data_IF_119163825726
#
_entry.id   IF_119163825726
#
_cell.length_a   1.000
_cell.length_b   1.000
_cell.length_c   1.000
_cell.angle_alpha   90.00
_cell.angle_beta   90.00
_cell.angle_gamma   90.00
#
_symmetry.space_group_name_H-M   'P 1'
#
loop_
_entity.id
_entity.type
_entity.pdbx_description
1 polymer ?
#
# COMPACT_ATOMS: atom_id res chain seq x y z
N UNK A 1 15.79 3.98 -30.18
CA UNK A 1 15.62 4.42 -28.36
C UNK A 1 15.66 3.08 -27.73
N UNK A 2 16.51 3.55 -26.51
CA UNK A 2 17.20 2.14 -25.43
C UNK A 2 15.71 1.98 -24.96
N UNK A 3 15.28 0.11 -24.75
CA UNK A 3 14.63 0.02 -24.18
C UNK A 3 15.13 -0.50 -22.32
N UNK A 4 16.40 0.21 -22.56
CA UNK A 4 17.40 -0.22 -20.91
C UNK A 4 17.01 1.12 -20.36
N UNK A 5 16.47 0.95 -19.27
CA UNK A 5 16.55 1.93 -17.83
C UNK A 5 18.54 2.64 -18.06
N UNK A 6 17.88 4.10 -18.09
CA UNK A 6 19.75 4.43 -17.59
C UNK A 6 19.39 5.50 -16.58
N UNK A 7 20.90 5.48 -16.10
CA UNK A 7 21.25 6.42 -15.12
C UNK A 7 20.24 7.96 -15.02
N UNK A 8 20.29 8.14 -15.84
CA UNK A 8 19.21 9.88 -16.71
C UNK A 8 18.46 9.84 -16.01
N UNK A 9 17.43 8.59 -16.16
CA UNK A 9 15.54 8.91 -16.51
C UNK A 9 15.33 8.63 -15.31
N UNK A 10 14.14 9.31 -14.88
CA UNK A 10 13.15 9.79 -14.31
C UNK A 10 12.03 9.05 -13.96
N UNK A 11 11.48 7.95 -13.60
CA UNK A 11 10.65 7.83 -13.26
C UNK A 11 9.09 7.94 -13.17
N UNK A 12 8.81 8.52 -13.99
CA UNK A 12 6.92 9.99 -14.20
C UNK A 12 5.93 9.02 -14.32
N UNK A 13 5.78 7.59 -13.77
CA UNK A 13 4.89 6.73 -14.56
C UNK A 13 3.97 6.57 -13.15
N UNK A 14 2.34 6.61 -13.29
CA UNK A 14 1.49 6.32 -12.61
C UNK A 14 1.93 4.39 -12.28
N UNK A 15 1.53 4.65 -10.70
CA UNK A 15 1.93 3.38 -10.15
C UNK A 15 1.47 3.20 -8.58
N UNK A 16 0.92 2.05 -8.73
CA UNK A 16 0.57 1.73 -6.88
C UNK A 16 1.34 1.68 -6.00
N UNK A 17 1.76 1.44 -4.83
CA UNK A 17 2.61 1.28 -3.59
C UNK A 17 2.39 -0.12 -2.96
N UNK A 18 2.72 -0.70 -3.20
CA UNK A 18 2.74 -1.77 -2.32
C UNK A 18 3.70 -1.95 -1.28
N UNK A 19 3.02 -2.05 0.34
CA UNK A 19 4.35 -1.91 1.13
C UNK A 19 4.89 -3.44 1.32
N UNK A 20 6.44 -3.07 2.05
CA UNK A 20 7.22 -4.19 1.90
C UNK A 20 6.53 -4.74 3.24
N UNK A 21 6.08 -3.91 4.36
CA UNK A 21 5.65 -4.58 5.86
C UNK A 21 5.10 -5.87 5.24
N UNK A 22 3.84 -5.66 4.17
CA UNK A 22 2.72 -6.46 4.28
C UNK A 22 3.44 -8.10 4.26
N UNK A 23 4.67 -8.17 3.82
CA UNK A 23 5.83 -9.63 3.37
C UNK A 23 6.32 -9.90 4.62
N UNK A 24 7.46 -8.84 5.48
CA UNK A 24 8.03 -9.27 6.52
C UNK A 24 7.28 -9.33 7.67
N UNK A 25 6.60 -8.80 8.11
CA UNK A 25 5.89 -8.67 9.24
C UNK A 25 4.67 -9.70 9.33
N UNK A 26 4.91 -11.15 10.19
CA UNK A 26 4.60 -11.98 10.85
C UNK A 26 3.12 -11.73 10.67
N UNK A 27 2.18 -10.72 11.19
CA UNK A 27 0.87 -10.20 11.33
C UNK A 27 0.27 -10.56 9.83
N UNK A 28 0.61 -10.18 8.77
CA UNK A 28 0.75 -10.31 7.48
C UNK A 28 0.64 -11.64 6.53
N UNK A 29 2.09 -12.58 6.96
CA UNK A 29 2.48 -13.67 6.14
C UNK A 29 1.03 -14.14 5.67
N UNK A 30 -0.45 -14.48 6.30
CA UNK A 30 -1.00 -15.39 5.58
C UNK A 30 -1.98 -14.47 4.12
N UNK A 31 -1.87 -13.25 4.02
CA UNK A 31 -1.94 -12.21 3.30
C UNK A 31 -1.79 -13.39 1.56
N UNK A 32 -2.67 -13.46 0.80
CA UNK A 32 -2.72 -13.55 -0.56
C UNK A 32 -1.51 -12.07 -1.26
N UNK A 33 -0.80 -12.83 -2.21
CA UNK A 33 -0.55 -11.99 -3.45
C UNK A 33 -1.54 -10.81 -3.84
N UNK A 34 -2.67 -11.39 -3.81
CA UNK A 34 -3.76 -10.80 -4.32
C UNK A 34 -4.35 -9.69 -3.69
N UNK A 35 -4.78 -10.11 -2.14
CA UNK A 35 -4.94 -9.19 -1.24
C UNK A 35 -4.29 -7.98 -0.52
N UNK A 36 -2.54 -8.25 -1.24
CA UNK A 36 -1.83 -7.16 -0.94
C UNK A 36 -1.96 -6.25 -2.05
N UNK A 37 -2.47 -6.34 -3.16
CA UNK A 37 -2.40 -5.59 -4.66
C UNK A 37 -3.35 -4.91 -4.20
N UNK A 38 -4.54 -5.49 -3.63
CA UNK A 38 -6.00 -5.13 -3.37
C UNK A 38 -5.89 -4.31 -2.71
N UNK A 39 -5.43 -3.95 -1.32
CA UNK A 39 -4.94 -2.88 -0.58
C UNK A 39 -4.45 -1.83 -1.04
N UNK A 40 -2.99 -2.14 -1.75
CA UNK A 40 -2.81 -0.95 -2.58
C UNK A 40 -3.79 -0.28 -3.40
N UNK A 41 -4.23 -0.92 -4.21
CA UNK A 41 -5.35 -0.18 -5.07
C UNK A 41 -6.25 1.07 -4.41
N UNK A 42 -6.67 0.08 -2.66
CA UNK A 42 -7.51 1.15 -1.91
C UNK A 42 -7.00 1.54 -1.47
N UNK A 43 -5.48 2.18 -1.18
CA UNK A 43 -5.02 3.19 -0.63
C UNK A 43 -4.94 4.16 -1.63
N UNK A 44 -4.14 3.60 -2.85
CA UNK A 44 -4.69 4.42 -4.18
C UNK A 44 -5.52 5.64 -4.14
N UNK A 45 -6.78 4.50 -4.12
CA UNK A 45 -8.07 5.73 -4.31
C UNK A 45 -8.72 6.74 -3.31
N UNK A 46 -7.46 6.54 -1.83
CA UNK A 46 -8.05 7.37 -0.55
C UNK A 46 -8.22 8.64 -0.82
N UNK A 47 -7.12 9.19 -1.95
CA UNK A 47 -6.80 10.37 -2.18
C UNK A 47 -8.10 11.00 -2.92
N UNK A 48 -8.79 10.17 -3.77
CA UNK A 48 -9.82 10.54 -4.30
C UNK A 48 -11.14 10.75 -3.41
N UNK A 49 -11.16 9.94 -2.47
CA UNK A 49 -11.99 10.02 -1.24
C UNK A 49 -11.88 11.48 -0.39
N UNK A 50 -10.52 11.57 0.07
CA UNK A 50 -10.34 12.61 0.48
C UNK A 50 -10.46 13.72 -0.14
N UNK A 51 -10.55 13.91 -1.94
CA UNK A 51 -10.77 15.04 -2.52
C UNK A 51 -12.46 15.45 -2.68
N UNK A 52 -13.33 13.90 -2.01
CA UNK A 52 -14.51 14.18 -2.55
C UNK A 52 -15.48 14.34 -1.24
N UNK A 53 -13.92 14.65 -0.26
CA UNK A 53 -14.79 15.01 1.59
C UNK A 53 -15.65 13.28 1.74
N UNK A 54 -15.22 12.78 1.69
CA UNK A 54 -15.99 11.21 1.84
C UNK A 54 -15.13 10.97 3.39
N UNK A 55 -15.70 11.21 4.11
CA UNK A 55 -15.01 11.23 5.55
C UNK A 55 -16.29 11.20 6.82
N UNK A 56 -16.36 9.82 8.15
CA UNK A 56 -17.58 10.42 9.22
C UNK A 56 -17.08 11.50 9.86
N UNK A 57 -18.17 11.35 10.77
CA UNK A 57 -18.21 12.05 12.12
C UNK A 57 -17.17 12.10 12.88
N UNK A 58 -15.58 11.36 12.86
CA UNK A 58 -15.15 11.08 13.48
C UNK A 58 -13.89 11.71 12.25
N UNK A 59 -13.88 12.04 11.32
CA UNK A 59 -13.23 12.49 10.25
C UNK A 59 -12.01 11.29 9.83
N UNK A 60 -12.67 10.07 10.11
CA UNK A 60 -12.07 8.81 9.57
C UNK A 60 -12.84 8.58 7.23
N UNK A 61 -11.54 8.87 7.01
CA UNK A 61 -11.71 8.86 5.28
C UNK A 61 -12.60 7.03 5.29
N UNK A 62 -13.63 6.88 4.18
CA UNK A 62 -13.74 5.80 3.66
C UNK A 62 -14.16 5.88 2.21
N UNK A 63 -13.75 4.60 1.69
CA UNK A 63 -13.49 4.33 0.53
C UNK A 63 -15.33 3.90 -0.45
N UNK A 64 -15.52 3.96 -1.11
CA UNK A 64 -16.67 3.54 -2.22
C UNK A 64 -16.45 2.44 -3.17
N UNK A 65 -16.13 2.00 -2.98
CA UNK A 65 -15.58 1.08 -4.44
C UNK A 65 -16.89 -0.12 -4.35
N UNK A 66 -17.07 -0.61 -5.52
CA UNK A 66 -17.73 -1.74 -5.47
C UNK A 66 -17.27 -2.77 -5.99
N UNK A 67 -17.19 -4.33 -5.43
CA UNK A 67 -16.46 -5.38 -5.54
C UNK A 67 -15.94 -5.60 -7.45
N UNK A 68 -17.31 -5.23 -8.11
CA UNK A 68 -17.07 -5.35 -9.61
C UNK A 68 -16.02 -4.84 -9.96
N UNK A 69 -16.06 -3.08 -9.56
CA UNK A 69 -14.80 -2.29 -10.02
C UNK A 69 -13.23 -3.04 -9.53
N UNK A 70 -13.67 -3.47 -8.15
CA UNK A 70 -12.18 -3.81 -7.45
C UNK A 70 -11.68 -4.90 -8.58
N UNK A 71 -12.22 -5.71 -9.04
CA UNK A 71 -12.51 -7.31 -9.72
C UNK A 71 -11.66 -6.35 -11.06
N UNK A 72 -12.33 -5.31 -11.53
CA UNK A 72 -11.97 -4.72 -12.77
C UNK A 72 -10.32 -4.54 -12.45
N UNK A 73 -10.31 -3.83 -11.67
CA UNK A 73 -8.73 -3.06 -11.71
C UNK A 73 -7.66 -3.93 -11.07
N UNK A 74 -8.13 -4.88 -10.24
CA UNK A 74 -7.01 -6.04 -9.73
C UNK A 74 -6.97 -7.33 -10.86
N UNK A 75 -7.63 -7.11 -11.99
CA UNK A 75 -7.78 -8.31 -12.50
C UNK A 75 -8.13 -9.62 -12.01
N UNK A 76 -9.09 -9.73 -11.49
CA UNK A 76 -9.37 -10.98 -10.42
C UNK A 76 -11.35 -11.03 -10.84
N UNK A 77 -11.91 -12.15 -10.36
CA UNK A 77 -13.19 -12.41 -10.09
C UNK A 77 -13.91 -11.49 -8.73
N UNK A 78 -15.09 -10.89 -9.16
CA UNK A 78 -15.59 -10.73 -7.54
C UNK A 78 -15.60 -11.92 -6.25
N UNK A 79 -16.18 -12.78 -6.86
CA UNK A 79 -15.69 -13.94 -5.92
C UNK A 79 -14.56 -14.40 -5.23
N UNK A 80 -13.30 -13.85 -5.59
CA UNK A 80 -11.93 -13.74 -5.08
C UNK A 80 -11.79 -12.29 -4.84
N UNK A 81 -12.57 -11.30 -5.03
CA UNK A 81 -12.37 -10.07 -4.23
C UNK A 81 -12.45 -10.29 -3.01
N UNK A 82 -14.06 -10.57 -2.87
CA UNK A 82 -15.01 -11.10 -1.53
C UNK A 82 -13.87 -11.88 -0.73
N UNK A 83 -13.29 -12.68 -0.88
CA UNK A 83 -12.02 -13.30 -0.34
C UNK A 83 -10.86 -13.17 -0.11
N UNK A 84 -10.35 -12.17 -0.87
CA UNK A 84 -9.43 -11.28 -0.88
C UNK A 84 -9.79 -10.03 0.50
N UNK A 85 -10.68 -9.74 0.21
CA UNK A 85 -10.98 -8.39 1.27
C UNK A 85 -11.62 -9.20 2.68
N UNK A 86 -11.74 -10.64 3.01
CA UNK A 86 -12.28 -10.73 4.04
C UNK A 86 -10.37 -11.19 4.61
N UNK A 87 -9.58 -11.52 3.76
CA UNK A 87 -7.96 -11.68 4.25
C UNK A 87 -7.76 -10.07 5.11
N UNK A 88 -8.00 -9.40 4.16
CA UNK A 88 -7.74 -7.79 5.06
C UNK A 88 -8.65 -7.44 5.92
N UNK A 89 -9.83 -7.80 6.52
CA UNK A 89 -10.43 -7.73 7.44
C UNK A 89 -9.86 -8.79 8.72
N UNK A 90 -9.71 -9.67 8.71
CA UNK A 90 -8.50 -10.44 9.43
C UNK A 90 -7.62 -10.07 10.14
N UNK A 91 -6.53 -9.52 9.21
CA UNK A 91 -5.63 -9.21 9.72
C UNK A 91 -5.65 -7.34 10.18
N UNK A 92 -6.72 -6.98 10.41
CA UNK A 92 -7.11 -5.64 10.55
C UNK A 92 -6.43 -4.27 9.82
N UNK A 93 -6.35 -4.73 8.46
CA UNK A 93 -6.03 -3.60 7.14
C UNK A 93 -7.55 -2.68 6.19
N UNK A 94 -8.36 -3.18 6.83
CA UNK A 94 -9.76 -2.59 6.17
C UNK A 94 -10.80 -2.96 6.87
N UNK A 95 -11.87 -2.29 7.07
CA UNK A 95 -13.16 -2.61 8.16
C UNK A 95 -14.38 -1.83 7.03
N UNK A 96 -15.34 -2.84 6.87
CA UNK A 96 -16.31 -2.43 6.06
C UNK A 96 -17.72 -2.27 6.69
N UNK A 97 -18.31 -1.36 6.38
CA UNK A 97 -19.85 -0.87 7.13
C UNK A 97 -20.55 -1.04 6.12
N UNK A 98 -21.69 -1.88 6.08
CA UNK A 98 -23.13 -1.80 5.62
C UNK A 98 -23.94 -0.30 5.59
N UNK A 99 -23.98 -0.02 4.54
CA UNK A 99 -24.53 1.70 4.27
C UNK A 99 -26.04 1.19 3.88
N UNK A 100 -26.69 0.42 4.15
CA UNK A 100 -28.12 0.53 4.00
C UNK A 100 -28.64 -0.79 2.65
N UNK A 101 -29.52 -1.02 2.86
CA UNK A 101 -30.19 -1.65 1.32
C UNK A 101 -30.15 -1.11 -0.16
N UNK A 102 -29.43 -2.15 -1.02
CA UNK A 102 -29.21 -1.73 -2.34
C UNK A 102 -27.85 -0.65 -2.27
N UNK A 103 -27.18 -0.46 -1.13
CA UNK A 103 -26.27 0.86 -1.02
C UNK A 103 -24.38 0.01 -0.91
N UNK A 104 -23.72 0.88 -2.00
CA UNK A 104 -22.54 0.00 -1.96
C UNK A 104 -21.66 0.40 -0.15
N UNK A 105 -21.10 -1.05 0.32
CA UNK A 105 -20.54 -0.44 1.52
C UNK A 105 -19.41 0.80 1.77
N UNK A 106 -19.00 0.79 2.83
CA UNK A 106 -18.10 2.05 3.22
C UNK A 106 -16.88 1.26 3.35
N UNK A 107 -15.36 1.33 3.07
CA UNK A 107 -14.49 0.62 3.17
C UNK A 107 -13.67 1.54 3.87
N UNK A 108 -13.25 1.21 5.42
CA UNK A 108 -12.37 2.28 5.79
C UNK A 108 -10.84 1.43 5.42
N UNK A 109 -10.09 2.13 5.28
CA UNK A 109 -8.67 1.57 5.53
C UNK A 109 -7.89 1.52 6.62
N UNK A 110 -7.86 0.88 7.03
CA UNK A 110 -6.91 1.24 8.11
C UNK A 110 -5.26 1.38 8.04
N UNK A 111 -4.33 1.52 9.17
CA UNK A 111 -2.65 1.88 9.11
C UNK A 111 -2.06 0.67 8.96
N UNK A 112 -1.29 0.21 8.41
CA UNK A 112 -0.37 -0.55 8.69
C UNK A 112 0.78 -0.81 9.79
N UNK A 113 0.75 -1.62 10.82
CA UNK A 113 1.83 -2.10 11.87
C UNK A 113 3.03 -1.98 11.11
N UNK A 114 3.56 -0.89 11.41
CA UNK A 114 4.82 -0.65 10.67
C UNK A 114 6.07 -1.16 11.55
N UNK A 115 6.65 -2.90 12.15
CA UNK A 115 7.48 -3.30 13.23
C UNK A 115 8.52 -3.72 12.33
N UNK A 116 8.54 -4.54 11.50
CA UNK A 116 9.34 -4.84 10.66
C UNK A 116 10.64 -4.79 9.39
N UNK A 117 9.95 -4.35 9.06
CA UNK A 117 10.47 -3.74 6.98
C UNK A 117 11.69 -2.99 7.52
N UNK A 118 12.17 -2.21 8.45
CA UNK A 118 13.78 -1.94 8.33
C UNK A 118 14.69 -2.90 8.49
N UNK A 119 14.35 -3.34 9.37
CA UNK A 119 15.35 -4.65 10.04
C UNK A 119 15.54 -5.67 9.11
N UNK A 120 13.91 -5.90 8.71
CA UNK A 120 14.77 -7.35 7.43
C UNK A 120 14.29 -7.10 5.71
N UNK A 121 14.32 -6.03 5.62
CA UNK A 121 14.37 -5.12 3.92
C UNK A 121 16.14 -5.28 3.58
N UNK A 122 16.39 -6.01 3.05
CA UNK A 122 18.17 -5.99 2.55
C UNK A 122 18.54 -4.85 1.77
N UNK A 123 17.44 -4.42 0.99
CA UNK A 123 17.20 -2.79 0.22
C UNK A 123 17.54 -1.60 1.02
N UNK A 124 16.46 -1.83 2.47
CA UNK A 124 16.83 -0.61 2.95
C UNK A 124 18.59 -0.68 4.13
N UNK A 125 18.84 -2.20 4.48
CA UNK A 125 19.64 -1.92 5.42
C UNK A 125 20.56 -1.89 4.36
N UNK A 126 21.03 -2.24 3.11
CA UNK A 126 21.92 -1.76 2.30
C UNK A 126 22.22 -0.13 2.07
N UNK A 127 21.00 0.59 1.56
CA UNK A 127 21.23 2.12 1.88
C UNK A 127 21.42 2.39 2.72
N UNK A 128 20.87 2.12 4.21
CA UNK A 128 21.47 2.98 5.29
C UNK A 128 22.64 2.59 5.34
N UNK A 129 23.44 1.55 5.52
CA UNK A 129 24.90 1.54 5.53
C UNK A 129 25.72 2.16 4.53
N UNK A 130 25.01 1.95 3.33
CA UNK A 130 25.95 3.27 2.11
C UNK A 130 25.63 4.82 2.44
N UNK A 131 24.74 5.15 2.83
CA UNK A 131 24.30 6.30 3.50
C UNK A 131 25.38 6.75 4.96
N UNK A 132 25.78 6.00 5.41
CA UNK A 132 26.54 6.18 6.95
C UNK A 132 27.75 5.84 6.21
N UNK A 133 28.07 5.24 5.76
CA UNK A 133 29.51 5.07 5.05
C UNK A 133 29.60 6.73 4.21
N UNK A 134 29.17 7.36 3.44
CA UNK A 134 29.06 8.04 2.92
C UNK A 134 29.42 9.52 3.29
N UNK A 135 28.59 9.25 4.65
CA UNK A 135 28.70 10.28 5.56
C UNK A 135 30.07 10.69 6.30
N UNK A 136 30.41 9.40 7.27
CA UNK A 136 31.67 8.84 7.16
C UNK A 136 32.51 9.99 6.24
N UNK A 137 32.68 9.70 5.04
CA UNK A 137 33.66 9.89 4.42
C UNK A 137 34.18 11.58 4.12
N UNK A 138 32.81 12.25 4.43
CA UNK A 138 32.47 13.35 4.40
C UNK A 138 32.81 13.83 5.37
N UNK A 139 32.45 13.32 6.60
CA UNK A 139 33.10 13.89 8.66
C UNK A 139 34.86 13.76 8.05
N UNK A 140 35.22 13.03 7.61
CA UNK A 140 36.76 12.48 7.64
C UNK A 140 37.51 13.73 6.78
N UNK A 141 36.83 13.94 5.35
CA UNK A 141 37.64 14.80 4.79
C UNK A 141 37.39 15.98 4.30
N UNK A 142 36.18 16.38 5.52
CA UNK A 142 35.93 17.84 5.11
C UNK A 142 35.25 18.22 4.11
N UNK A 143 35.01 17.19 3.19
CA UNK A 143 33.62 17.79 2.35
C UNK A 143 32.40 18.58 2.63
N UNK A 144 31.83 19.47 2.15
CA UNK A 144 30.79 19.99 2.77
C UNK A 144 29.67 19.47 1.17
#
# INVERSE_FOLDING_TARGET
>A
MSNYITMDEVFQHSYIMIHKELFFNERYKDLSNNSRVLYAFLLDRLQLSMANGWHDNLNRVYLIFTRERLAEAVGISVRQVSREMKLLREVGLIEEKVNGLNRPNWIYIKKIDYQVTEAKDPVMSELKRLREFKQRQREIWGEV
#
